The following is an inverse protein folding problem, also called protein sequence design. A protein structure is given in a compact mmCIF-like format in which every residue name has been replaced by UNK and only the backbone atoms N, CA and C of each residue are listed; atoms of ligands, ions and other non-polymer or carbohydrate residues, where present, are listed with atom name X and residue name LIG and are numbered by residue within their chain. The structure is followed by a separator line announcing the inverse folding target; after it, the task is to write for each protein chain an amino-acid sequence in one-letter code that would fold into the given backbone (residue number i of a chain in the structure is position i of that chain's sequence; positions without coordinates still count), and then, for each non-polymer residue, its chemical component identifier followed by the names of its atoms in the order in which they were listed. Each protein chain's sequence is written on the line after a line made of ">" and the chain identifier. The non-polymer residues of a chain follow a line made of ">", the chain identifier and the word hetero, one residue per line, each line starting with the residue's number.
data_IF_176171581633
#
_entry.id   IF_176171581633
#
_cell.length_a   1.000
_cell.length_b   1.000
_cell.length_c   1.000
_cell.angle_alpha   90.00
_cell.angle_beta   90.00
_cell.angle_gamma   90.00
#
_symmetry.space_group_name_H-M   'P 1'
#
loop_
_entity.id
_entity.type
_entity.pdbx_description
1 polymer ?
#
# COMPACT_ATOMS: atom_id res chain seq x y z
N UNK A 1 -33.34 -12.79 29.39
CA UNK A 1 -32.28 -12.98 29.97
C UNK A 1 -31.01 -12.88 28.71
N UNK A 2 -30.75 -12.47 28.07
CA UNK A 2 -29.94 -12.38 27.61
C UNK A 2 -28.93 -10.74 27.81
N UNK A 3 -28.02 -11.06 28.48
CA UNK A 3 -27.12 -9.90 28.75
C UNK A 3 -25.46 -10.85 29.04
N UNK A 4 -25.05 -9.97 28.36
CA UNK A 4 -22.96 -10.40 28.37
C UNK A 4 -22.78 -10.85 27.15
N UNK A 5 -22.87 -11.08 25.75
CA UNK A 5 -21.62 -11.26 24.69
C UNK A 5 -21.01 -10.38 24.11
N UNK A 6 -21.33 -9.07 23.73
CA UNK A 6 -20.64 -7.77 22.96
C UNK A 6 -20.34 -7.13 23.80
N UNK A 7 -19.35 -7.45 24.45
CA UNK A 7 -18.09 -6.17 24.83
C UNK A 7 -16.77 -6.84 25.30
N UNK A 8 -16.05 -7.78 24.53
CA UNK A 8 -14.74 -8.35 24.26
C UNK A 8 -14.56 -8.09 23.25
N UNK A 9 -15.00 -8.04 21.73
CA UNK A 9 -13.82 -8.27 20.59
C UNK A 9 -13.29 -6.76 20.19
N UNK A 10 -13.46 -5.64 21.00
CA UNK A 10 -13.07 -4.63 20.89
C UNK A 10 -11.55 -3.64 21.62
N UNK A 11 -11.34 -4.77 22.37
CA UNK A 11 -10.09 -3.88 23.22
C UNK A 11 -8.79 -4.55 22.84
N UNK A 12 -8.54 -6.21 21.86
CA UNK A 12 -7.96 -6.99 21.71
C UNK A 12 -6.33 -6.55 20.23
N UNK A 13 -7.26 -5.72 19.64
CA UNK A 13 -6.40 -5.38 18.25
C UNK A 13 -5.56 -4.08 18.93
N UNK A 14 -5.32 -3.51 19.86
CA UNK A 14 -5.24 -2.16 20.21
C UNK A 14 -3.54 -2.24 20.75
N UNK A 15 -3.38 -3.53 21.40
CA UNK A 15 -2.43 -3.60 22.62
C UNK A 15 -1.07 -4.47 22.41
N UNK A 16 -0.54 -5.01 21.06
CA UNK A 16 0.22 -5.55 20.09
C UNK A 16 1.65 -5.01 19.44
N UNK A 17 1.63 -3.34 20.03
CA UNK A 17 2.98 -3.08 19.44
C UNK A 17 3.76 -2.47 20.60
N UNK A 18 4.43 -3.65 21.49
CA UNK A 18 5.87 -3.35 21.65
C UNK A 18 6.64 -4.37 21.37
N UNK A 19 7.21 -4.00 20.75
CA UNK A 19 9.09 -4.69 20.41
C UNK A 19 9.31 -5.68 20.77
N UNK A 20 9.31 -6.85 19.43
CA UNK A 20 9.93 -7.49 19.37
C UNK A 20 10.51 -7.42 17.77
N UNK A 21 11.48 -7.63 17.35
CA UNK A 21 12.04 -7.60 15.88
C UNK A 21 11.63 -9.00 15.58
N UNK A 22 11.07 -9.43 14.82
CA UNK A 22 11.72 -10.31 13.04
C UNK A 22 10.91 -9.92 12.07
N UNK A 23 11.35 -10.00 10.94
CA UNK A 23 10.57 -9.75 10.03
C UNK A 23 9.32 -11.27 9.69
N UNK A 24 8.28 -10.64 9.41
CA UNK A 24 7.24 -11.79 8.94
C UNK A 24 7.18 -11.40 7.60
N UNK A 25 7.76 -12.15 6.86
CA UNK A 25 7.03 -12.21 5.70
C UNK A 25 5.61 -13.25 5.56
N UNK A 26 4.62 -11.85 5.96
CA UNK A 26 3.36 -12.49 5.91
C UNK A 26 2.83 -11.50 4.52
N UNK A 27 2.55 -12.26 3.78
CA UNK A 27 1.38 -11.90 2.48
C UNK A 27 -0.14 -12.36 3.15
N UNK A 28 -1.09 -11.44 3.75
CA UNK A 28 -2.44 -11.83 4.40
C UNK A 28 -2.59 -10.55 4.75
N UNK A 29 -3.83 -10.05 4.34
CA UNK A 29 -4.66 -9.13 5.10
C UNK A 29 -4.67 -9.61 6.50
N UNK A 30 -4.29 -8.90 7.89
CA UNK A 30 -4.01 -9.03 8.66
C UNK A 30 -5.27 -9.94 9.34
N UNK A 31 -4.51 -10.96 10.54
CA UNK A 31 -5.44 -12.60 10.46
C UNK A 31 -7.20 -11.77 10.71
N UNK A 32 -7.35 -11.06 11.68
CA UNK A 32 -8.90 -10.03 11.99
C UNK A 32 -9.23 -9.90 10.71
N UNK A 33 -8.72 -9.56 9.80
CA UNK A 33 -9.40 -9.49 8.38
C UNK A 33 -10.25 -10.34 7.82
N UNK A 34 -9.59 -11.47 7.67
CA UNK A 34 -10.14 -12.49 7.37
C UNK A 34 -11.25 -13.22 8.22
N UNK A 35 -10.95 -13.10 9.37
CA UNK A 35 -11.84 -13.66 10.32
C UNK A 35 -13.33 -13.11 10.77
N UNK A 36 -13.02 -11.72 10.35
CA UNK A 36 -14.03 -11.12 10.20
C UNK A 36 -14.90 -11.03 8.98
N UNK A 37 -14.69 -10.83 8.02
CA UNK A 37 -14.73 -11.69 6.65
C UNK A 37 -15.84 -12.56 6.59
N UNK A 38 -14.96 -14.00 7.38
CA UNK A 38 -16.04 -15.34 7.59
C UNK A 38 -16.98 -15.34 8.27
N UNK A 39 -16.58 -14.35 9.72
CA UNK A 39 -18.08 -13.84 10.58
C UNK A 39 -19.49 -13.44 9.94
N UNK A 40 -18.85 -12.16 8.80
CA UNK A 40 -20.02 -11.51 7.90
C UNK A 40 -20.43 -12.72 6.92
N UNK A 41 -19.51 -14.06 6.44
CA UNK A 41 -20.38 -14.46 5.51
C UNK A 41 -21.22 -15.55 6.38
N UNK A 42 -20.83 -15.96 7.33
CA UNK A 42 -22.05 -16.70 8.67
C UNK A 42 -23.19 -15.47 9.07
N UNK A 43 -23.53 -14.48 8.97
CA UNK A 43 -24.50 -13.76 9.18
C UNK A 43 -25.27 -13.47 7.57
N UNK A 44 -24.10 -13.74 6.72
CA UNK A 44 -25.00 -13.24 5.54
C UNK A 44 -25.91 -14.86 5.40
N UNK A 45 -25.39 -15.68 5.60
CA UNK A 45 -26.08 -17.10 6.00
C UNK A 45 -27.15 -17.00 6.83
N UNK A 46 -26.96 -16.75 7.91
CA UNK A 46 -28.18 -16.49 9.06
C UNK A 46 -29.31 -15.99 8.49
N UNK A 47 -29.09 -14.70 7.61
CA UNK A 47 -30.04 -13.63 7.02
C UNK A 47 -30.70 -14.23 5.88
N UNK A 48 -30.09 -14.96 5.48
CA UNK A 48 -30.54 -15.74 3.87
C UNK A 48 -31.84 -16.66 4.34
N UNK A 49 -31.14 -17.28 5.19
CA UNK A 49 -32.20 -18.47 6.12
C UNK A 49 -33.43 -17.97 6.62
N UNK A 50 -33.24 -16.80 7.45
CA UNK A 50 -34.42 -17.19 7.91
C UNK A 50 -35.60 -15.49 6.77
N UNK A 51 -34.82 -15.28 5.71
CA UNK A 51 -35.71 -14.49 4.97
C UNK A 51 -36.24 -15.33 4.01
N UNK A 52 -35.68 -16.79 3.61
CA UNK A 52 -36.24 -17.87 3.10
C UNK A 52 -37.44 -17.46 3.60
N UNK A 53 -37.41 -18.43 4.69
CA UNK A 53 -38.30 -18.98 5.55
C UNK A 53 -39.57 -18.02 6.09
N UNK A 54 -39.33 -16.79 6.47
CA UNK A 54 -39.96 -15.95 6.22
C UNK A 54 -40.97 -15.31 4.48
N UNK A 55 -40.24 -15.76 3.80
CA UNK A 55 -40.91 -15.43 2.57
C UNK A 55 -41.81 -16.60 2.18
N UNK A 56 -41.77 -17.42 2.71
CA UNK A 56 -42.26 -19.04 2.49
C UNK A 56 -43.44 -18.79 3.50
N UNK A 57 -43.26 -18.29 4.25
CA UNK A 57 -44.71 -17.81 5.16
C UNK A 57 -45.36 -16.82 4.78
N UNK A 58 -45.08 -15.99 4.04
CA UNK A 58 -45.86 -14.46 3.71
C UNK A 58 -46.53 -15.24 2.48
N UNK A 59 -46.13 -16.49 1.93
CA UNK A 59 -46.95 -17.04 0.75
C UNK A 59 -48.15 -17.80 1.16
N UNK A 60 -47.71 -18.26 2.16
CA UNK A 60 -48.80 -19.54 3.21
C UNK A 60 -49.86 -18.29 3.23
N UNK A 61 -49.19 -17.34 4.15
CA UNK A 61 -50.32 -16.23 4.03
C UNK A 61 -51.47 -15.94 3.22
N UNK A 62 -50.69 -15.10 2.17
CA UNK A 62 -51.56 -14.48 1.31
C UNK A 62 -52.27 -15.98 0.58
N UNK A 63 -51.74 -17.23 0.43
CA UNK A 63 -52.99 -18.22 0.00
C UNK A 63 -54.28 -18.27 0.79
N UNK A 64 -53.67 -17.86 2.24
CA UNK A 64 -55.10 -17.99 2.73
C UNK A 64 -55.71 -16.81 3.00
N UNK A 65 -54.90 -15.71 2.88
CA UNK A 65 -56.04 -14.50 2.90
C UNK A 65 -56.48 -14.65 1.23
N UNK A 66 -55.83 -14.91 0.17
CA UNK A 66 -57.01 -15.48 -0.93
C UNK A 66 -58.11 -16.12 -0.65
N UNK A 67 -57.83 -17.28 -0.14
CA UNK A 67 -58.93 -17.85 0.42
C UNK A 67 -60.30 -17.29 0.90
N UNK A 68 -59.93 -16.45 2.07
CA UNK A 68 -60.91 -16.02 2.62
C UNK A 68 -61.64 -14.95 1.67
N UNK A 69 -60.67 -13.90 1.38
CA UNK A 69 -61.07 -13.04 0.21
C UNK A 69 -62.62 -13.14 -0.81
N UNK A 70 -62.20 -14.56 -1.15
CA UNK A 70 -62.59 -15.58 -2.40
C UNK A 70 -63.85 -16.76 -1.51
N UNK A 71 -64.26 -16.02 -0.50
CA UNK A 71 -64.98 -17.25 0.23
C UNK A 71 -66.42 -16.18 0.28
N UNK A 72 -67.60 -16.06 0.24
CA UNK A 72 -68.82 -15.47 -0.34
C UNK A 72 -69.50 -15.38 1.48
N UNK A 73 -69.09 -16.41 2.07
CA UNK A 73 -69.54 -16.93 3.35
C UNK A 73 -68.52 -15.90 4.62
N UNK A 74 -67.40 -15.72 4.06
CA UNK A 74 -66.77 -15.49 5.10
C UNK A 74 -67.30 -13.87 6.04
N UNK A 75 -66.87 -13.91 7.89
CA UNK A 75 -67.04 -12.91 8.52
C UNK A 75 -65.77 -11.99 8.32
N UNK A 76 -67.04 -10.53 8.44
CA UNK A 76 -65.73 -9.75 8.55
C UNK A 76 -64.72 -9.91 9.72
N UNK A 77 -64.66 -10.35 11.05
CA UNK A 77 -63.52 -10.86 11.57
C UNK A 77 -62.44 -11.64 10.81
N UNK A 78 -62.76 -12.57 10.36
CA UNK A 78 -61.86 -13.22 9.56
C UNK A 78 -61.31 -12.72 8.50
N UNK A 79 -61.86 -12.18 7.93
CA UNK A 79 -61.42 -11.55 6.60
C UNK A 79 -60.22 -10.54 7.30
N UNK A 80 -60.42 -9.87 8.16
CA UNK A 80 -59.07 -8.56 8.99
C UNK A 80 -58.54 -9.64 9.62
N UNK A 81 -58.52 -10.56 10.45
CA UNK A 81 -58.03 -11.55 10.76
C UNK A 81 -56.46 -11.63 9.67
N UNK A 82 -56.92 -12.29 8.92
CA UNK A 82 -55.89 -12.86 7.58
C UNK A 82 -55.35 -11.69 7.11
N UNK A 83 -56.18 -10.50 6.82
CA UNK A 83 -55.17 -9.63 6.29
C UNK A 83 -54.14 -8.70 6.90
N UNK A 84 -54.51 -8.98 8.64
CA UNK A 84 -53.49 -8.96 9.38
C UNK A 84 -52.25 -9.88 9.28
N UNK A 85 -52.13 -10.81 9.47
CA UNK A 85 -51.77 -11.60 9.23
C UNK A 85 -50.83 -12.18 8.35
N UNK A 86 -51.33 -12.20 7.21
CA UNK A 86 -50.56 -11.35 5.75
C UNK A 86 -49.80 -10.07 6.03
N UNK A 87 -50.06 -9.01 6.24
CA UNK A 87 -49.36 -8.14 6.39
C UNK A 87 -47.88 -7.65 7.30
N UNK A 88 -48.52 -8.58 8.74
CA UNK A 88 -47.32 -8.87 9.44
C UNK A 88 -46.28 -9.79 8.55
N UNK A 89 -46.77 -11.15 8.14
CA UNK A 89 -45.72 -11.94 6.98
C UNK A 89 -44.29 -11.13 6.30
N UNK A 90 -45.46 -10.04 5.44
CA UNK A 90 -44.61 -8.96 4.27
C UNK A 90 -43.68 -8.02 5.48
N UNK A 91 -44.12 -7.64 6.38
CA UNK A 91 -43.27 -7.08 7.19
C UNK A 91 -42.17 -7.27 7.69
N UNK A 92 -42.15 -8.86 8.16
CA UNK A 92 -41.39 -9.53 8.75
C UNK A 92 -40.60 -9.96 7.74
N UNK A 93 -40.86 -10.57 6.31
CA UNK A 93 -40.18 -10.52 5.17
C UNK A 93 -38.81 -9.49 4.54
N UNK A 94 -39.85 -8.31 4.60
CA UNK A 94 -39.01 -7.19 4.35
C UNK A 94 -37.79 -6.88 5.43
N UNK A 95 -38.32 -6.97 7.00
CA UNK A 95 -36.97 -7.16 8.08
C UNK A 95 -35.53 -7.97 7.42
N UNK A 96 -36.29 -9.12 7.42
CA UNK A 96 -35.17 -9.94 7.40
C UNK A 96 -34.37 -9.28 5.91
N UNK A 97 -35.11 -9.19 4.77
CA UNK A 97 -34.21 -8.47 3.51
C UNK A 97 -33.32 -7.47 3.97
N UNK A 98 -33.82 -6.34 4.43
CA UNK A 98 -32.96 -5.28 5.06
C UNK A 98 -31.70 -5.83 5.76
N UNK A 99 -32.06 -6.32 6.74
CA UNK A 99 -30.56 -7.24 7.29
C UNK A 99 -29.75 -8.17 6.33
N UNK A 100 -30.40 -8.67 5.40
CA UNK A 100 -29.18 -8.95 4.37
C UNK A 100 -28.62 -8.56 3.47
N UNK A 101 -29.22 -7.16 3.44
CA UNK A 101 -28.26 -6.42 2.13
C UNK A 101 -27.81 -5.05 2.93
N UNK A 102 -27.78 -5.13 4.79
CA UNK A 102 -27.12 -4.26 5.08
C UNK A 102 -25.98 -5.67 5.89
N UNK A 103 -25.74 -6.70 5.63
CA UNK A 103 -24.83 -7.60 5.60
C UNK A 103 -23.82 -8.15 4.76
N UNK A 104 -24.92 -7.85 3.89
CA UNK A 104 -23.72 -7.94 2.26
C UNK A 104 -23.00 -6.31 2.10
N UNK A 105 -23.96 -5.05 2.44
CA UNK A 105 -22.79 -4.02 2.21
C UNK A 105 -22.12 -3.67 3.30
N UNK A 106 -21.74 -4.38 4.30
CA UNK A 106 -21.03 -4.45 5.40
C UNK A 106 -19.56 -5.73 4.79
N UNK A 107 -19.90 -6.76 4.61
CA UNK A 107 -18.91 -7.48 3.45
C UNK A 107 -18.31 -6.68 2.62
N UNK A 108 -18.97 -6.07 1.82
CA UNK A 108 -18.33 -5.32 0.70
C UNK A 108 -17.47 -4.37 1.06
N UNK A 109 -17.81 -3.58 2.29
CA UNK A 109 -16.59 -2.60 2.94
C UNK A 109 -15.10 -2.85 3.32
N UNK A 110 -15.57 -4.63 4.01
CA UNK A 110 -14.22 -4.76 4.54
C UNK A 110 -13.57 -5.26 3.44
N UNK A 111 -14.11 -6.47 2.48
CA UNK A 111 -13.45 -6.93 1.55
C UNK A 111 -12.87 -5.58 0.83
N UNK A 112 -13.45 -4.27 0.53
CA UNK A 112 -12.67 -3.02 -0.61
C UNK A 112 -11.55 -2.81 0.20
N UNK A 113 -11.99 -2.60 2.12
CA UNK A 113 -10.28 -2.27 2.76
C UNK A 113 -9.52 -3.31 3.22
N UNK A 114 -9.64 -4.64 2.75
CA UNK A 114 -8.54 -5.55 2.50
C UNK A 114 -8.08 -5.05 1.47
N UNK A 115 -8.86 -5.52 0.35
CA UNK A 115 -7.76 -5.07 -0.86
C UNK A 115 -6.95 -3.82 -0.78
N UNK A 116 -7.28 -2.52 -0.38
CA UNK A 116 -6.83 -1.37 0.30
C UNK A 116 -5.58 -1.49 0.98
N UNK A 117 -5.07 -2.47 1.80
CA UNK A 117 -4.06 -2.69 3.35
C UNK A 117 -3.45 -3.43 2.51
N UNK A 118 -3.83 -4.50 1.33
CA UNK A 118 -2.63 -4.98 0.50
C UNK A 118 -1.78 -4.02 -0.14
N UNK A 119 -2.70 -3.39 -0.99
CA UNK A 119 -2.09 -2.46 -1.64
C UNK A 119 -1.11 -1.40 -1.34
N UNK A 120 -1.52 -1.06 -0.06
CA UNK A 120 -1.11 -0.19 0.87
C UNK A 120 0.49 -0.72 1.12
N UNK A 121 0.71 -2.04 1.96
CA UNK A 121 1.61 -3.15 2.17
C UNK A 121 3.11 -3.02 0.99
N UNK A 122 2.35 -3.15 -0.09
CA UNK A 122 2.80 -3.54 -1.33
C UNK A 122 3.43 -1.47 -1.67
N UNK A 123 2.31 -0.75 -1.85
CA UNK A 123 3.13 0.72 -1.95
C UNK A 123 4.06 0.73 -1.04
N UNK A 124 4.52 0.42 0.24
CA UNK A 124 5.17 0.54 1.38
C UNK A 124 6.63 -0.01 0.49
N UNK A 125 6.63 -1.01 0.69
CA UNK A 125 7.83 -2.14 0.13
C UNK A 125 8.31 -1.37 -0.98
N UNK A 126 7.65 -0.74 -1.91
CA UNK A 126 7.87 0.38 -3.21
C UNK A 126 8.96 1.39 -2.44
N UNK A 127 8.31 2.47 -1.77
CA UNK A 127 8.85 3.47 -1.28
C UNK A 127 9.99 2.93 -0.37
N UNK A 128 10.29 1.61 0.52
CA UNK A 128 11.42 1.19 0.84
C UNK A 128 12.49 0.75 -0.42
N UNK A 129 12.29 0.29 -1.48
CA UNK A 129 12.98 -0.21 -2.16
C UNK A 129 13.23 1.46 -2.89
N UNK A 130 12.43 2.42 -2.88
CA UNK A 130 12.93 3.53 -4.04
C UNK A 130 13.94 4.16 -2.72
N UNK A 131 13.72 4.56 -1.83
CA UNK A 131 14.46 5.26 -1.23
C UNK A 131 15.76 4.61 -0.81
N UNK A 132 15.93 3.44 -0.95
CA UNK A 132 17.48 2.65 -1.42
C UNK A 132 17.99 2.88 -2.58
N UNK A 133 17.57 2.70 -3.87
CA UNK A 133 17.46 3.06 -5.51
C UNK A 133 18.14 4.35 -5.14
N UNK A 134 17.42 5.18 -4.72
CA UNK A 134 17.50 7.16 -4.37
C UNK A 134 19.52 6.90 -3.76
N UNK A 135 19.61 6.34 -2.64
CA UNK A 135 20.71 7.01 -2.15
C UNK A 135 22.20 6.08 -2.72
N UNK A 136 21.31 4.36 -3.21
CA UNK A 136 22.57 4.08 -4.17
C UNK A 136 22.96 4.88 -5.50
N UNK A 137 21.83 5.65 -5.84
CA UNK A 137 21.88 6.73 -7.10
C UNK A 137 22.86 8.26 -6.61
N UNK A 138 22.55 8.77 -5.88
CA UNK A 138 22.91 9.04 -4.72
C UNK A 138 24.93 9.43 -4.20
N UNK A 139 25.00 8.01 -4.05
CA UNK A 139 26.14 7.12 -3.86
C UNK A 139 27.35 7.59 -5.00
N UNK A 140 26.46 6.27 -6.31
CA UNK A 140 26.98 6.17 -7.98
C UNK A 140 27.73 7.50 -8.18
N UNK A 141 26.56 8.64 -8.04
CA UNK A 141 27.23 10.04 -8.86
C UNK A 141 28.17 10.49 -7.96
N UNK A 142 27.93 10.99 -6.99
CA UNK A 142 28.76 11.07 -5.95
C UNK A 142 30.64 10.99 -6.11
N UNK A 143 30.36 9.59 -6.22
CA UNK A 143 31.77 9.09 -6.64
C UNK A 143 32.54 9.47 -7.50
N UNK A 144 31.14 8.77 -8.74
CA UNK A 144 31.77 9.54 -10.22
C UNK A 144 32.34 10.76 -9.96
N UNK A 145 31.54 11.71 -9.28
CA UNK A 145 32.16 13.68 -9.83
C UNK A 145 33.26 13.62 -9.19
N UNK A 146 33.43 12.80 -8.23
CA UNK A 146 34.81 12.86 -7.17
C UNK A 146 35.86 12.71 -8.11
N UNK A 147 35.73 10.94 -9.15
CA UNK A 147 36.83 10.64 -9.75
C UNK A 147 36.90 11.97 -11.21
N UNK A 148 35.86 12.33 -11.71
CA UNK A 148 35.60 13.27 -12.65
C UNK A 148 36.22 14.49 -11.97
N UNK A 149 36.08 15.16 -10.98
CA UNK A 149 37.08 16.24 -10.53
C UNK A 149 38.87 15.71 -10.50
N UNK A 150 39.39 14.63 -10.01
CA UNK A 150 40.42 14.28 -10.30
C UNK A 150 41.52 13.99 -11.67
N UNK A 151 40.17 13.67 -12.76
CA UNK A 151 40.48 13.40 -14.23
C UNK A 151 40.40 14.85 -14.75
N UNK A 152 39.50 15.99 -13.95
CA UNK A 152 40.34 17.79 -14.48
C UNK A 152 41.26 18.23 -14.22
N UNK A 153 41.79 17.69 -12.63
CA UNK A 153 43.16 18.16 -12.33
C UNK A 153 44.07 17.39 -13.32
N UNK A 154 44.13 16.06 -13.38
CA UNK A 154 44.68 15.43 -14.53
C UNK A 154 45.21 16.54 -15.83
N UNK A 155 43.97 16.73 -16.48
CA UNK A 155 43.77 17.55 -17.90
C UNK A 155 44.88 18.97 -17.44
N UNK A 156 44.62 19.37 -16.31
CA UNK A 156 45.29 20.83 -16.39
C UNK A 156 46.40 20.89 -16.09
N UNK A 157 47.15 20.00 -15.50
CA UNK A 157 48.91 19.59 -14.90
C UNK A 157 49.12 19.44 -16.45
N UNK A 158 48.66 18.17 -17.10
CA UNK A 158 49.15 17.88 -18.51
C UNK A 158 49.25 19.01 -19.58
N UNK A 159 48.07 20.25 -19.10
CA UNK A 159 47.89 21.68 -20.07
C UNK A 159 49.43 22.38 -19.53
N UNK A 160 49.55 22.60 -18.16
CA UNK A 160 50.56 23.15 -17.39
C UNK A 160 52.23 22.47 -18.12
N UNK A 161 52.06 21.69 -18.43
CA UNK A 161 53.48 20.74 -18.66
C UNK A 161 53.72 21.17 -20.18
N UNK A 162 52.72 21.26 -21.09
CA UNK A 162 52.81 21.21 -22.16
C UNK A 162 53.22 22.32 -22.59
N UNK A 163 52.12 23.35 -22.11
CA UNK A 163 52.99 24.73 -21.87
C UNK A 163 54.00 25.33 -21.51
N UNK A 164 54.99 24.28 -20.44
CA UNK A 164 55.88 24.70 -20.22
C UNK A 164 57.04 24.23 -21.05
N UNK A 165 56.77 22.97 -21.39
CA UNK A 165 57.69 22.06 -22.76
C UNK A 165 57.79 23.07 -23.66
N UNK A 166 56.58 24.00 -24.35
CA UNK A 166 57.09 24.90 -25.73
C UNK A 166 57.83 25.84 -25.54
N UNK A 167 58.57 25.79 -23.52
CA UNK A 167 59.09 27.59 -23.36
C UNK A 167 60.89 26.68 -23.01
N UNK A 168 60.69 25.52 -22.83
CA UNK A 168 62.16 25.03 -21.90
C UNK A 168 63.24 25.53 -23.24
N UNK A 169 62.89 25.23 -24.49
CA UNK A 169 64.02 25.77 -25.29
C UNK A 169 64.93 27.29 -25.27
N UNK A 170 63.81 27.90 -24.65
CA UNK A 170 64.24 29.72 -24.46
C UNK A 170 64.65 29.89 -23.13
N UNK A 171 64.25 29.26 -22.16
CA UNK A 171 64.69 29.11 -20.47
C UNK A 171 64.58 27.73 -20.01
N UNK A 172 65.70 27.36 -20.12
CA UNK A 172 66.26 25.60 -19.36
C UNK A 172 65.69 25.39 -18.07
N UNK A 173 65.61 26.38 -17.20
CA UNK A 173 65.32 26.93 -16.25
C UNK A 173 64.20 26.05 -15.92
N UNK A 174 63.28 26.13 -16.59
CA UNK A 174 61.66 25.63 -16.59
C UNK A 174 61.73 23.96 -16.41
N UNK A 175 62.68 23.34 -16.97
CA UNK A 175 62.62 22.05 -16.64
C UNK A 175 62.47 21.05 -15.04
N UNK A 176 63.37 22.14 -14.41
CA UNK A 176 62.72 21.02 -13.63
C UNK A 176 61.54 21.73 -12.72
N UNK A 177 60.65 22.64 -13.27
CA UNK A 177 59.25 22.97 -13.06
C UNK A 177 58.22 21.48 -13.75
N UNK A 178 58.87 21.47 -14.49
CA UNK A 178 58.19 20.03 -15.47
C UNK A 178 58.58 18.73 -14.98
N UNK A 179 59.84 18.69 -13.85
CA UNK A 179 59.82 17.53 -13.59
C UNK A 179 58.54 17.05 -12.30
N UNK A 180 58.78 18.31 -11.49
CA UNK A 180 57.74 18.58 -10.40
C UNK A 180 56.39 18.35 -10.97
N UNK A 181 55.65 18.90 -12.12
CA UNK A 181 54.63 18.38 -12.47
C UNK A 181 54.54 17.07 -13.23
N UNK A 182 55.08 16.75 -12.96
CA UNK A 182 55.46 15.06 -13.96
C UNK A 182 55.19 13.79 -12.84
N UNK A 183 55.68 14.42 -11.54
CA UNK A 183 55.76 13.59 -9.93
C UNK A 183 54.20 13.77 -9.92
N UNK A 184 53.45 15.36 -10.07
CA UNK A 184 52.54 15.26 -9.08
C UNK A 184 51.39 14.41 -10.78
N UNK A 185 51.52 14.44 -11.73
CA UNK A 185 51.18 13.62 -12.52
C UNK A 185 50.82 11.94 -12.46
N UNK A 186 51.92 11.41 -12.09
CA UNK A 186 51.70 10.40 -11.34
C UNK A 186 51.09 10.15 -10.18
N UNK A 187 50.71 11.06 -9.35
CA UNK A 187 50.78 11.26 -8.09
C UNK A 187 48.72 10.87 -8.18
N UNK A 188 48.00 12.01 -9.18
CA UNK A 188 47.21 12.25 -9.10
C UNK A 188 46.91 11.20 -10.79
N UNK A 189 47.05 10.31 -11.28
CA UNK A 189 47.04 8.98 -12.36
C UNK A 189 46.50 7.88 -11.11
N UNK A 190 47.57 7.97 -10.08
CA UNK A 190 47.52 6.60 -9.00
C UNK A 190 45.58 7.09 -8.55
N UNK A 191 45.43 8.02 -7.88
CA UNK A 191 44.73 8.55 -6.97
C UNK A 191 43.42 8.63 -7.70
N UNK A 192 43.50 9.17 -8.91
CA UNK A 192 42.37 8.87 -9.97
C UNK A 192 41.70 7.35 -10.29
N UNK A 193 43.06 6.63 -10.49
CA UNK A 193 42.95 5.05 -10.93
C UNK A 193 42.01 4.38 -9.32
N UNK A 194 42.19 4.49 -8.30
CA UNK A 194 41.60 4.16 -7.20
C UNK A 194 40.10 4.95 -6.85
N UNK A 195 39.84 6.18 -6.95
CA UNK A 195 38.74 6.98 -6.81
C UNK A 195 37.40 6.19 -8.61
N UNK A 196 38.14 5.86 -9.66
CA UNK A 196 37.15 5.06 -10.65
C UNK A 196 37.09 4.44 -10.39
N UNK A 197 37.69 3.62 -9.47
CA UNK A 197 37.51 2.13 -9.31
C UNK A 197 36.24 2.01 -8.33
N UNK A 198 36.67 3.09 -6.90
CA UNK A 198 35.60 3.47 -6.18
C UNK A 198 34.19 3.61 -6.71
N UNK A 199 34.22 4.68 -7.59
CA UNK A 199 32.79 5.01 -8.54
C UNK A 199 32.53 4.01 -9.42
N UNK A 200 33.17 2.93 -10.04
CA UNK A 200 32.37 1.96 -10.66
C UNK A 200 32.05 1.02 -10.28
N UNK A 201 32.41 0.40 -8.63
CA UNK A 201 31.99 -0.46 -7.43
C UNK A 201 30.39 0.56 -7.46
N UNK A 202 30.31 2.01 -6.51
CA UNK A 202 28.69 1.93 -6.56
C UNK A 202 27.94 2.01 -7.19
N UNK A 203 28.78 2.13 -8.70
CA UNK A 203 27.84 1.98 -10.02
C UNK A 203 27.04 0.59 -10.41
N UNK A 204 27.98 -0.36 -10.20
CA UNK A 204 27.39 -1.53 -10.15
C UNK A 204 26.68 -1.96 -8.79
N UNK A 205 26.38 -1.09 -8.08
CA UNK A 205 25.61 -1.67 -6.64
C UNK A 205 24.62 -0.83 -7.13
N UNK A 206 23.87 0.05 -7.41
CA UNK A 206 23.25 0.70 -7.94
C UNK A 206 22.24 -0.25 -9.54
N UNK A 207 23.01 -0.71 -10.16
CA UNK A 207 22.82 -1.78 -11.10
C UNK A 207 21.98 -2.81 -10.63
N UNK A 208 22.64 -3.22 -9.70
CA UNK A 208 22.58 -4.44 -8.98
C UNK A 208 20.99 -4.37 -8.34
N UNK A 209 20.99 -2.86 -7.95
CA UNK A 209 19.67 -2.69 -6.96
C UNK A 209 18.52 -2.79 -8.21
N UNK A 210 18.70 -1.53 -9.04
CA UNK A 210 17.73 -1.72 -10.15
C UNK A 210 17.31 -3.16 -11.00
N UNK A 211 18.27 -4.30 -11.24
CA UNK A 211 17.80 -5.29 -11.68
C UNK A 211 17.22 -6.10 -10.70
N UNK A 212 17.63 -6.23 -9.27
CA UNK A 212 16.78 -6.96 -8.21
C UNK A 212 15.43 -6.72 -7.82
N UNK A 213 15.27 -5.33 -7.57
CA UNK A 213 14.18 -4.27 -7.19
C UNK A 213 12.97 -4.40 -8.69
N UNK A 214 13.73 -4.55 -9.88
CA UNK A 214 13.22 -5.22 -11.06
C UNK A 214 12.22 -3.84 -11.83
N UNK A 215 13.00 -2.72 -11.42
CA UNK A 215 12.78 -1.57 -11.89
C UNK A 215 13.76 -1.13 -13.09
N UNK A 216 13.40 -1.01 -14.34
CA UNK A 216 13.85 -0.72 -15.82
C UNK A 216 14.26 0.02 -16.21
N UNK A 217 14.12 1.34 -15.08
CA UNK A 217 14.97 2.91 -14.67
C UNK A 217 14.80 3.46 -13.13
N UNK A 218 15.14 4.50 -12.95
CA UNK A 218 14.84 5.07 -11.30
C UNK A 218 14.03 6.60 -12.34
N UNK A 219 12.71 6.33 -11.80
CA UNK A 219 11.81 7.47 -12.01
C UNK A 219 11.35 7.65 -11.09
N UNK A 220 11.36 9.32 -10.85
CA UNK A 220 10.73 10.16 -9.68
C UNK A 220 9.39 10.16 -9.86
N UNK A 221 8.80 9.87 -10.64
CA UNK A 221 6.99 10.08 -10.19
C UNK A 221 6.11 8.65 -9.32
N UNK A 222 7.10 8.22 -8.85
CA UNK A 222 6.64 7.32 -7.42
C UNK A 222 6.03 8.02 -6.68
N UNK A 223 7.18 9.24 -5.80
CA UNK A 223 7.23 9.71 -5.14
C UNK A 223 6.37 10.64 -4.79
N UNK A 224 5.90 11.23 -5.91
CA UNK A 224 4.81 11.90 -6.19
C UNK A 224 3.13 11.40 -5.55
N UNK A 225 3.01 10.38 -5.78
CA UNK A 225 1.52 9.74 -5.72
C UNK A 225 1.89 8.68 -4.04
N UNK A 226 2.96 8.78 -3.49
CA UNK A 226 3.19 8.63 -2.30
C UNK A 226 2.46 10.14 -1.06
N UNK A 227 2.77 11.24 -1.85
CA UNK A 227 2.68 12.43 -0.92
C UNK A 227 0.85 12.76 -1.48
N UNK A 228 0.46 12.42 -2.76
CA UNK A 228 -0.90 12.61 -2.14
C UNK A 228 -2.16 11.51 -1.64
N UNK A 229 -1.46 10.51 -1.33
CA UNK A 229 -2.36 10.03 0.03
C UNK A 229 -2.25 9.62 1.22
N UNK A 230 -1.03 10.72 1.57
CA UNK A 230 -0.72 11.10 3.15
C UNK A 230 -1.93 12.10 2.76
N UNK A 231 -2.27 12.61 1.71
CA UNK A 231 -3.15 14.14 1.66
C UNK A 231 -4.17 14.10 1.64
N UNK A 232 -4.35 12.68 1.28
CA UNK A 232 -5.94 12.17 1.06
C UNK A 232 -6.83 11.50 2.28
N UNK A 233 -5.92 10.57 3.03
CA UNK A 233 -5.91 10.59 4.21
C UNK A 233 -5.97 11.50 5.52
N UNK A 234 -5.49 12.17 5.22
CA UNK A 234 -5.58 13.38 6.52
C UNK A 234 -6.64 14.11 6.21
N UNK A 235 -7.00 14.27 5.00
CA UNK A 235 -8.27 15.56 4.36
C UNK A 235 -9.92 14.30 4.14
N UNK A 236 -9.78 13.36 4.42
CA UNK A 236 -10.73 12.79 4.59
C UNK A 236 -11.63 12.34 5.59
N UNK A 237 -11.84 13.34 6.29
CA UNK A 237 -13.22 12.90 7.41
C UNK A 237 -13.37 11.62 7.74
N UNK A 238 -13.44 10.59 8.33
CA UNK A 238 -13.69 9.25 8.73
C UNK A 238 -14.22 9.63 9.94
N UNK A 239 -15.55 10.06 10.01
CA UNK A 239 -16.09 10.18 11.20
C UNK A 239 -16.85 8.83 11.52
N UNK A 240 -16.34 7.91 11.90
CA UNK A 240 -16.68 6.68 12.68
C UNK A 240 -18.41 6.42 13.12
N UNK A 241 -19.05 7.88 13.25
CA UNK A 241 -20.41 8.34 13.90
C UNK A 241 -21.31 7.85 12.58
N UNK A 242 -20.81 7.49 11.64
CA UNK A 242 -22.01 7.68 10.82
C UNK A 242 -22.46 6.05 10.25
N UNK A 243 -21.69 5.23 10.99
CA UNK A 243 -21.87 3.94 10.55
C UNK A 243 -22.33 2.81 11.85
N UNK A 244 -22.76 3.77 13.23
CA UNK A 244 -23.33 2.86 13.93
C UNK A 244 -25.03 3.02 13.58
N UNK A 245 -25.69 2.01 12.82
CA UNK A 245 -27.05 1.55 13.09
C UNK A 245 -27.38 0.81 11.90
#
# INVERSE_FOLDING_TARGET
>A
MIKKVIMAVSAVCAAGILFVSSAVDAKAALPCTYDIIDNANAQIAYYNQNYNAAKAKEAELLATFNAVKNNPAHTQFEYEQAAYNYTNAVNMSQWWLTGLNNAKAYLKNITDRGAFEDKFAANKSALADLTTLKAAKTDADGYSNIANGVAGQIADVEKAIAGYQAQVATCPSLQAQIDSLNAQLVALKADYAAKAAAASEKTAVFDNYLNTLNYKSYSLGFEDYQFRREWERDNEKWDPSVYNY
#
